data_IF_950074116470
#
_entry.id   IF_950074116470
#
_cell.length_a   1.000
_cell.length_b   1.000
_cell.length_c   1.000
_cell.angle_alpha   90.00
_cell.angle_beta   90.00
_cell.angle_gamma   90.00
#
_symmetry.space_group_name_H-M   'P 1'
#
loop_
_entity.id
_entity.type
_entity.pdbx_description
1 polymer ?
#
# COMPACT_ATOMS: atom_id res chain seq x y z
N UNK A 1 -8.89 4.50 -20.91
CA UNK A 1 -8.36 5.52 -20.12
C UNK A 1 -7.73 6.77 -20.34
N UNK A 2 -8.22 7.97 -19.41
CA UNK A 2 -8.20 9.07 -19.56
C UNK A 2 -6.70 9.28 -18.35
N UNK A 3 -5.56 9.39 -19.16
CA UNK A 3 -4.14 9.47 -18.40
C UNK A 3 -3.93 10.90 -18.21
N UNK A 4 -4.07 11.82 -16.41
CA UNK A 4 -3.68 12.93 -16.21
C UNK A 4 -2.09 12.63 -15.55
N UNK A 5 -1.06 12.48 -16.62
CA UNK A 5 0.09 12.81 -15.94
C UNK A 5 0.80 14.14 -15.56
N UNK A 6 0.46 14.58 -13.95
CA UNK A 6 1.21 15.93 -13.80
C UNK A 6 2.54 15.43 -13.30
N UNK A 7 2.56 14.19 -12.87
CA UNK A 7 3.80 13.37 -12.11
C UNK A 7 4.60 13.21 -12.88
N UNK A 8 5.75 12.99 -12.01
CA UNK A 8 7.14 12.95 -12.79
C UNK A 8 7.71 11.05 -12.49
N UNK A 9 7.16 10.37 -11.23
CA UNK A 9 7.95 9.18 -10.76
C UNK A 9 6.65 8.72 -10.67
N UNK A 10 5.50 9.10 -10.97
CA UNK A 10 3.57 8.55 -10.59
C UNK A 10 3.34 8.56 -11.97
N UNK A 11 2.30 7.44 -11.74
CA UNK A 11 1.23 7.39 -13.33
C UNK A 11 -0.25 7.49 -12.90
N UNK A 12 -0.52 8.18 -12.44
CA UNK A 12 -2.04 8.53 -12.03
C UNK A 12 -3.05 8.30 -13.45
N UNK A 13 -4.24 7.49 -13.61
CA UNK A 13 -5.48 7.36 -14.19
C UNK A 13 -6.44 6.79 -13.68
N UNK A 14 -7.88 6.69 -15.25
CA UNK A 14 -8.90 6.14 -14.25
C UNK A 14 -9.21 5.16 -15.03
N UNK A 15 -10.14 3.85 -14.74
CA UNK A 15 -10.87 3.04 -15.75
C UNK A 15 -12.23 2.39 -15.09
N UNK A 16 -13.22 3.28 -15.36
CA UNK A 16 -14.24 3.30 -15.32
C UNK A 16 -14.51 3.94 -13.78
N UNK A 17 -15.10 2.89 -12.56
CA UNK A 17 -14.96 3.64 -11.45
C UNK A 17 -13.89 3.56 -10.54
N UNK A 18 -12.34 3.03 -10.58
CA UNK A 18 -11.38 2.61 -10.47
C UNK A 18 -10.52 3.91 -10.90
N UNK A 19 -9.69 3.99 -10.29
CA UNK A 19 -8.51 4.73 -9.94
C UNK A 19 -7.32 4.37 -9.55
N UNK A 20 -6.33 4.07 -10.78
CA UNK A 20 -5.53 3.91 -10.51
C UNK A 20 -3.87 4.91 -10.15
N UNK A 21 -3.37 4.00 -9.40
CA UNK A 21 -1.74 5.32 -8.68
C UNK A 21 -0.82 4.14 -9.65
N UNK A 22 0.27 4.24 -10.40
CA UNK A 22 1.07 3.21 -10.51
C UNK A 22 2.52 4.38 -9.83
N UNK A 23 3.57 3.47 -9.18
CA UNK A 23 4.65 4.04 -9.49
C UNK A 23 5.62 3.78 -10.70
N UNK A 24 6.11 4.60 -10.92
CA UNK A 24 6.89 4.34 -12.41
C UNK A 24 8.17 5.38 -12.92
N UNK A 25 8.61 4.74 -11.40
CA UNK A 25 10.15 4.62 -11.62
C UNK A 25 10.92 2.90 -11.99
N UNK A 26 10.64 2.65 -13.31
CA UNK A 26 10.77 0.96 -13.43
C UNK A 26 12.15 1.09 -13.39
N UNK A 27 13.21 1.87 -14.20
CA UNK A 27 14.84 1.65 -14.11
C UNK A 27 15.14 1.34 -12.72
N UNK A 28 14.49 1.97 -11.61
CA UNK A 28 14.80 2.04 -10.04
C UNK A 28 13.99 1.43 -9.47
N UNK A 29 13.75 0.11 -9.57
CA UNK A 29 12.81 -0.41 -9.02
C UNK A 29 11.44 -0.03 -8.08
N UNK A 30 11.63 1.30 -9.16
CA UNK A 30 10.36 2.15 -8.37
C UNK A 30 10.68 2.37 -6.70
N UNK A 31 11.83 2.31 -6.52
CA UNK A 31 12.04 3.20 -4.88
C UNK A 31 12.17 4.68 -4.72
N UNK A 32 11.45 4.86 -3.73
CA UNK A 32 10.72 6.45 -3.37
C UNK A 32 11.92 6.94 -3.54
N UNK A 33 11.98 7.73 -4.29
CA UNK A 33 13.32 9.61 -3.71
C UNK A 33 12.71 10.93 -3.33
N UNK A 34 12.91 11.24 -3.29
CA UNK A 34 12.46 12.51 -2.58
C UNK A 34 11.38 13.27 -3.61
N UNK A 35 11.13 13.38 -5.09
CA UNK A 35 10.47 13.24 -5.94
C UNK A 35 9.02 12.46 -5.33
N UNK A 36 9.27 11.61 -5.70
CA UNK A 36 8.31 10.47 -5.36
C UNK A 36 7.18 10.56 -4.37
N UNK A 37 8.07 10.68 -3.01
CA UNK A 37 7.63 10.86 -1.55
C UNK A 37 6.88 12.26 -1.79
N UNK A 38 7.20 13.41 -1.99
CA UNK A 38 6.13 14.06 -2.38
C UNK A 38 4.96 14.15 -3.42
N UNK A 39 5.39 13.81 -4.42
CA UNK A 39 4.06 13.21 -5.69
C UNK A 39 2.77 12.38 -4.87
N UNK A 40 3.44 11.53 -3.67
CA UNK A 40 2.68 10.25 -3.11
C UNK A 40 1.55 10.89 -2.63
N UNK A 41 1.63 12.29 -1.63
CA UNK A 41 0.73 12.70 -0.83
C UNK A 41 -0.41 13.21 -1.72
N UNK A 42 0.09 14.13 -2.92
CA UNK A 42 -1.02 14.77 -3.85
C UNK A 42 -1.86 13.36 -4.62
N UNK A 43 -1.07 12.51 -4.81
CA UNK A 43 -1.43 11.53 -5.99
C UNK A 43 -2.92 10.72 -4.64
N UNK A 44 -2.76 10.41 -3.63
CA UNK A 44 -3.66 10.00 -3.19
C UNK A 44 -4.66 11.01 -2.37
N UNK A 45 -4.69 12.53 -2.57
CA UNK A 45 -5.58 13.36 -2.47
C UNK A 45 -6.25 13.33 -3.77
N UNK A 46 -5.78 13.65 -4.83
CA UNK A 46 -6.15 13.28 -5.88
C UNK A 46 -7.05 12.22 -6.64
N UNK A 47 -6.81 11.30 -6.00
CA UNK A 47 -7.61 9.95 -6.14
C UNK A 47 -9.27 9.78 -5.29
N UNK A 48 -8.78 10.54 -4.15
CA UNK A 48 -10.06 10.63 -3.10
C UNK A 48 -10.82 11.45 -3.32
N UNK A 49 -10.65 12.70 -3.78
CA UNK A 49 -11.61 13.73 -4.01
C UNK A 49 -12.07 13.35 -5.45
N UNK A 50 -11.47 13.03 -6.63
CA UNK A 50 -12.17 12.40 -7.60
C UNK A 50 -13.61 11.75 -7.48
N UNK A 51 -14.58 12.75 -7.72
CA UNK A 51 -16.25 11.51 -7.13
C UNK A 51 -16.48 10.75 -8.31
N UNK A 52 -15.27 10.46 -9.17
CA UNK A 52 -15.86 9.32 -10.49
C UNK A 52 -15.07 8.26 -9.92
N UNK A 53 -13.89 8.58 -8.91
CA UNK A 53 -13.72 7.53 -8.50
C UNK A 53 -13.70 6.87 -7.49
N UNK A 54 -14.19 5.36 -7.11
CA UNK A 54 -14.76 4.71 -5.92
C UNK A 54 -13.57 3.67 -5.33
N UNK A 55 -13.16 3.29 -6.27
CA UNK A 55 -12.14 2.03 -5.49
C UNK A 55 -10.47 2.90 -6.25
N UNK A 56 -9.70 2.84 -5.42
CA UNK A 56 -8.05 3.13 -5.66
C UNK A 56 -7.30 1.46 -5.87
N UNK A 57 -6.88 1.43 -6.81
CA UNK A 57 -5.19 0.73 -6.89
C UNK A 57 -4.16 0.98 -7.07
N UNK A 58 -3.42 0.81 -6.42
CA UNK A 58 -2.02 1.03 -6.32
C UNK A 58 -1.29 -0.50 -6.90
N UNK A 59 0.22 -0.35 -8.08
CA UNK A 59 0.77 -1.03 -8.81
C UNK A 59 2.14 -0.07 -8.80
N UNK A 60 2.70 -1.12 -9.53
CA UNK A 60 4.42 -0.80 -9.96
C UNK A 60 4.67 -0.96 -11.30
N UNK A 61 5.65 -0.17 -12.38
CA UNK A 61 5.46 -0.12 -13.16
C UNK A 61 6.88 -1.33 -13.96
N UNK A 62 6.71 -2.08 -14.38
CA UNK A 62 8.32 -3.14 -14.95
C UNK A 62 8.07 -4.34 -13.93
N UNK A 63 9.07 -4.41 -13.46
CA UNK A 63 8.97 -5.63 -12.61
C UNK A 63 9.29 -5.85 -11.35
N UNK A 64 9.15 -4.34 -10.78
CA UNK A 64 8.98 -4.41 -8.82
C UNK A 64 7.95 -3.84 -8.78
N UNK A 65 7.25 -3.91 -7.75
CA UNK A 65 6.04 -3.23 -7.17
C UNK A 65 6.74 -1.55 -6.33
N UNK A 66 7.27 -2.32 -5.23
CA UNK A 66 7.99 -1.14 -5.00
C UNK A 66 9.29 -1.58 -3.87
N UNK A 67 10.48 -1.04 -3.70
CA UNK A 67 11.48 -1.41 -3.61
C UNK A 67 12.40 -0.34 -2.02
N UNK A 68 11.15 0.34 -1.61
CA UNK A 68 11.54 1.36 -0.07
C UNK A 68 12.13 2.66 -1.21
N UNK A 69 13.23 3.21 -0.02
CA UNK A 69 13.74 4.50 -0.01
C UNK A 69 15.18 4.14 -0.77
N UNK A 70 15.13 5.18 -1.93
CA UNK A 70 16.53 4.95 -3.12
C UNK A 70 17.55 5.32 -2.52
N UNK A 71 18.14 4.16 -2.46
CA UNK A 71 19.67 4.05 -1.74
C UNK A 71 20.47 4.82 -2.68
N UNK A 72 20.63 4.86 -3.74
CA UNK A 72 21.45 5.74 -4.62
C UNK A 72 21.36 7.23 -4.48
N UNK A 73 20.31 7.44 -4.11
CA UNK A 73 19.54 9.09 -4.29
C UNK A 73 20.08 9.05 -2.52
N UNK A 74 20.06 8.30 -1.67
CA UNK A 74 20.22 8.44 -0.71
C UNK A 74 22.58 8.69 -0.20
N UNK A 75 22.82 7.91 -0.91
CA UNK A 75 23.95 7.84 -1.45
C UNK A 75 24.86 8.98 -2.03
N UNK A 76 24.25 10.01 -2.88
CA UNK A 76 24.44 10.97 -3.60
C UNK A 76 24.17 12.15 -3.29
N UNK A 77 22.65 12.52 -2.12
CA UNK A 77 21.98 13.52 -1.69
C UNK A 77 21.76 13.29 -0.19
N UNK A 78 22.27 12.34 0.88
CA UNK A 78 21.96 12.34 1.78
C UNK A 78 20.94 12.85 2.70
N UNK A 79 21.03 14.28 2.63
CA UNK A 79 20.52 15.30 3.47
C UNK A 79 19.14 15.39 3.42
N UNK A 80 18.64 15.41 1.69
CA UNK A 80 17.58 15.79 1.41
C UNK A 80 16.41 14.42 1.36
N UNK A 81 17.28 13.26 1.15
CA UNK A 81 16.58 11.89 1.52
C UNK A 81 16.45 11.67 2.97
N UNK A 82 17.13 12.19 3.43
CA UNK A 82 17.19 11.83 5.51
C UNK A 82 16.08 12.82 6.04
N UNK A 83 16.20 14.09 5.12
CA UNK A 83 14.79 14.73 6.17
C UNK A 83 13.54 14.45 5.37
N UNK A 84 13.28 14.13 4.06
CA UNK A 84 12.05 13.09 3.98
C UNK A 84 11.72 11.95 4.86
N UNK A 85 12.85 11.15 4.91
CA UNK A 85 12.67 9.98 6.14
C UNK A 85 12.10 10.63 7.55
N UNK A 86 13.62 11.76 7.97
CA UNK A 86 12.74 12.26 9.01
C UNK A 86 11.26 12.27 9.16
N UNK A 87 10.54 13.27 8.03
CA UNK A 87 9.24 13.66 8.06
C UNK A 87 8.37 12.78 8.01
N UNK A 88 8.41 11.44 7.10
CA UNK A 88 7.95 10.04 7.74
C UNK A 88 7.80 9.95 8.81
N UNK A 89 8.85 9.55 9.74
CA UNK A 89 8.91 8.78 10.86
C UNK A 89 8.00 9.89 11.63
N UNK A 90 8.13 11.30 11.36
CA UNK A 90 7.16 12.47 12.69
C UNK A 90 5.98 12.36 11.82
N UNK A 91 5.23 11.89 10.74
CA UNK A 91 3.84 11.44 10.78
C UNK A 91 3.52 13.01 9.76
N UNK A 92 4.47 13.71 9.48
CA UNK A 92 5.14 14.86 8.36
C UNK A 92 4.53 14.74 7.11
N UNK A 93 5.08 13.59 6.96
CA UNK A 93 4.88 13.42 5.43
C UNK A 93 3.85 11.84 5.10
N UNK A 94 3.05 11.92 4.08
CA UNK A 94 1.87 11.30 4.20
C UNK A 94 1.84 10.71 2.80
N UNK A 95 2.92 9.93 2.70
CA UNK A 95 2.89 8.85 1.31
C UNK A 95 2.14 7.42 1.20
N UNK A 96 1.45 6.81 2.38
CA UNK A 96 0.61 6.11 1.86
C UNK A 96 -0.68 6.51 1.86
N UNK A 97 -1.44 5.81 1.29
CA UNK A 97 -3.56 5.90 1.91
C UNK A 97 -3.77 6.27 2.75
N UNK A 98 -3.53 5.40 3.62
CA UNK A 98 -3.86 5.09 5.20
C UNK A 98 -3.23 6.73 6.16
N UNK A 99 -2.11 7.17 5.84
CA UNK A 99 -1.44 8.44 6.19
C UNK A 99 -2.49 9.62 5.26
N UNK A 100 -3.03 9.39 4.85
CA UNK A 100 -3.87 9.99 3.62
C UNK A 100 -4.94 10.34 3.88
N UNK A 101 -5.49 9.72 4.85
CA UNK A 101 -7.22 9.11 5.24
C UNK A 101 -7.76 8.89 4.44
N UNK A 102 -7.03 8.04 2.99
CA UNK A 102 -8.01 7.96 2.09
C UNK A 102 -9.38 7.37 2.41
N UNK A 103 -10.79 7.77 2.09
CA UNK A 103 -11.68 7.11 2.30
C UNK A 103 -11.88 6.19 1.81
N UNK A 104 -11.93 5.78 0.23
CA UNK A 104 -12.15 4.95 -0.61
C UNK A 104 -11.28 3.62 -0.26
N UNK A 105 -12.02 2.61 -0.84
CA UNK A 105 -11.07 1.60 -0.96
C UNK A 105 -9.87 1.56 -1.40
N UNK A 106 -8.86 0.91 -1.22
CA UNK A 106 -7.74 0.45 -1.54
C UNK A 106 -6.70 -0.58 -1.77
N UNK A 107 -6.55 -1.27 -3.29
CA UNK A 107 -6.18 -2.86 -3.58
C UNK A 107 -4.65 -2.38 -3.62
N UNK A 108 -4.29 -2.85 -3.09
CA UNK A 108 -2.42 -3.00 -3.50
C UNK A 108 -2.26 -4.22 -4.39
N UNK A 109 -2.06 -3.87 -5.59
CA UNK A 109 -2.03 -4.83 -6.87
C UNK A 109 -0.41 -5.17 -6.85
N UNK A 110 0.27 -6.14 -6.55
CA UNK A 110 1.92 -6.54 -5.79
C UNK A 110 2.05 -7.46 -7.29
N UNK A 111 2.91 -6.40 -8.02
CA UNK A 111 3.36 -7.19 -9.47
C UNK A 111 4.85 -7.62 -9.59
N UNK A 112 5.57 -7.76 -8.40
CA UNK A 112 6.93 -8.10 -8.56
C UNK A 112 7.22 -7.50 -7.43
N UNK A 113 8.23 -7.53 -6.99
CA UNK A 113 9.12 -7.43 -5.91
C UNK A 113 8.55 -6.05 -4.57
N UNK A 114 8.44 -6.35 -3.35
CA UNK A 114 7.78 -5.42 -2.57
C UNK A 114 9.31 -5.37 -1.85
N UNK A 115 9.56 -4.02 -1.23
CA UNK A 115 11.15 -4.41 -0.05
C UNK A 115 11.09 -3.34 0.31
N UNK A 116 11.45 -2.83 1.89
CA UNK A 116 11.49 -2.08 2.67
C UNK A 116 10.46 -1.48 3.28
N UNK A 117 10.69 -0.28 3.11
CA UNK A 117 9.56 0.85 2.77
C UNK A 117 8.55 0.68 1.95
N UNK A 118 8.52 -0.42 0.76
CA UNK A 118 7.35 -0.89 0.20
C UNK A 118 6.18 -1.17 0.53
N UNK A 119 6.63 -1.66 1.55
CA UNK A 119 5.94 -2.98 2.68
C UNK A 119 4.49 -2.11 3.09
N UNK A 120 4.81 -0.89 3.40
CA UNK A 120 3.78 0.28 3.79
C UNK A 120 2.62 0.15 3.33
N UNK A 121 3.05 0.44 2.05
CA UNK A 121 1.82 0.02 0.67
C UNK A 121 0.68 -1.26 0.93
N UNK A 122 1.53 -2.31 1.29
CA UNK A 122 1.08 -3.50 1.34
C UNK A 122 0.44 -3.55 3.01
N UNK A 123 0.97 -2.80 3.90
CA UNK A 123 0.60 -2.65 5.38
C UNK A 123 -0.60 -2.06 5.38
N UNK A 124 -1.19 -0.73 4.64
CA UNK A 124 -1.82 0.12 4.87
C UNK A 124 -3.02 -0.43 3.54
N UNK A 125 -2.74 -0.95 2.65
CA UNK A 125 -3.57 -1.45 1.75
C UNK A 125 -5.37 -2.18 2.50
N UNK A 126 -6.13 -1.58 2.27
CA UNK A 126 -7.38 -2.93 2.45
C UNK A 126 -7.39 -4.13 2.22
N UNK A 127 -6.77 -4.47 0.79
CA UNK A 127 -6.79 -5.87 0.59
C UNK A 127 -5.77 -5.26 -0.90
N UNK A 128 -5.19 -6.72 -0.91
CA UNK A 128 -3.70 -7.26 -1.57
C UNK A 128 -3.86 -8.33 -2.14
N UNK A 129 -3.63 -8.28 -3.35
CA UNK A 129 -3.43 -9.11 -4.78
C UNK A 129 -2.10 -9.57 -5.10
N UNK A 130 -1.66 -10.73 -5.54
CA UNK A 130 -0.72 -10.56 -5.86
C UNK A 130 0.12 -11.50 -7.09
N UNK A 131 1.24 -11.03 -7.68
CA UNK A 131 1.39 -11.64 -9.24
C UNK A 131 2.03 -13.13 -8.31
N UNK A 132 1.68 -13.98 -8.71
CA UNK A 132 2.30 -15.41 -8.80
C UNK A 132 4.22 -15.12 -8.77
N UNK A 133 4.63 -14.17 -9.47
CA UNK A 133 6.12 -13.89 -9.61
C UNK A 133 6.43 -12.69 -8.51
N UNK A 134 5.54 -12.35 -7.33
CA UNK A 134 5.60 -10.96 -6.44
C UNK A 134 6.16 -11.93 -5.46
N UNK A 135 7.06 -11.03 -4.55
CA UNK A 135 8.06 -11.44 -3.24
C UNK A 135 7.95 -9.90 -2.45
N UNK A 136 7.93 -10.31 -1.10
CA UNK A 136 8.00 -9.69 0.35
C UNK A 136 9.38 -10.00 0.91
N UNK A 137 10.19 -9.11 1.10
CA UNK A 137 11.50 -9.16 2.10
C UNK A 137 11.74 -7.70 2.93
N UNK A 138 11.76 -7.71 4.10
CA UNK A 138 12.50 -6.58 4.59
C UNK A 138 13.57 -6.33 5.20
N UNK A 139 14.61 -5.43 4.52
CA UNK A 139 15.84 -5.79 4.15
C UNK A 139 16.54 -4.81 5.65
N UNK A 140 15.69 -3.91 6.05
CA UNK A 140 16.19 -2.95 7.05
C UNK A 140 17.30 -3.58 8.00
N UNK A 141 17.42 -4.60 8.82
CA UNK A 141 18.52 -5.00 9.73
C UNK A 141 19.93 -5.21 9.10
N UNK A 142 19.45 -5.59 7.52
CA UNK A 142 20.90 -5.63 6.64
C UNK A 142 21.67 -4.76 7.14
N UNK A 143 21.37 -3.68 6.81
CA UNK A 143 21.06 -1.85 6.74
C UNK A 143 21.53 -1.44 8.13
N UNK A 144 21.53 -1.94 8.81
CA UNK A 144 21.21 -0.99 10.70
C UNK A 144 20.41 -0.29 10.70
N UNK A 145 18.82 -0.70 9.61
CA UNK A 145 18.09 0.31 10.52
C UNK A 145 16.95 -0.67 10.69
N UNK A 146 15.96 0.33 11.59
CA UNK A 146 14.82 -0.55 12.34
C UNK A 146 13.47 -0.33 11.68
N UNK A 147 13.03 -1.06 11.29
CA UNK A 147 12.10 -1.49 10.55
C UNK A 147 10.77 -1.45 12.05
N UNK A 148 9.60 -0.49 11.99
CA UNK A 148 8.66 -0.25 12.68
C UNK A 148 7.95 0.00 12.24
N UNK A 149 7.06 0.73 11.17
CA UNK A 149 6.17 0.93 11.10
C UNK A 149 5.52 0.09 10.14
N UNK A 150 6.52 -0.40 8.78
CA UNK A 150 5.74 -1.48 8.40
C UNK A 150 5.45 -2.94 8.93
N UNK A 151 6.71 -3.06 9.79
CA UNK A 151 6.19 -4.52 10.70
C UNK A 151 4.74 -4.06 11.30
N UNK A 152 4.80 -3.54 12.09
CA UNK A 152 4.08 -3.39 12.82
C UNK A 152 2.47 -3.37 11.84
N UNK A 153 2.33 -2.64 11.32
CA UNK A 153 1.49 -2.78 10.33
C UNK A 153 0.97 -4.46 9.48
N UNK A 154 2.18 -5.08 9.08
CA UNK A 154 2.38 -6.24 8.47
C UNK A 154 1.92 -7.34 9.62
N UNK A 155 2.25 -7.16 11.28
CA UNK A 155 1.69 -7.83 12.18
C UNK A 155 -0.12 -7.93 12.71
N UNK A 156 -0.55 -6.96 12.06
CA UNK A 156 -1.87 -6.74 11.95
C UNK A 156 -2.77 -7.74 10.85
N UNK A 157 -2.04 -7.85 9.61
CA UNK A 157 -2.20 -8.34 8.17
C UNK A 157 -1.65 -10.32 8.40
N UNK A 158 -0.97 -10.66 9.27
CA UNK A 158 -0.56 -11.83 9.27
C UNK A 158 0.11 -12.36 10.84
N UNK A 159 0.01 -13.46 10.92
CA UNK A 159 0.84 -14.51 12.28
C UNK A 159 1.86 -13.63 12.77
N UNK A 160 2.16 -13.40 14.23
CA UNK A 160 3.38 -12.33 14.39
C UNK A 160 4.96 -12.87 14.00
N UNK A 161 5.08 -14.48 14.03
CA UNK A 161 6.75 -15.32 13.89
C UNK A 161 7.01 -15.10 13.02
N UNK A 162 5.82 -15.03 11.51
CA UNK A 162 6.15 -14.35 10.02
C UNK A 162 6.98 -13.07 9.87
N UNK A 163 6.20 -12.42 10.78
CA UNK A 163 6.82 -10.60 10.64
C UNK A 163 8.02 -11.02 11.25
N UNK A 164 8.03 -11.24 12.28
CA UNK A 164 9.17 -11.50 13.59
C UNK A 164 10.61 -12.09 12.51
N UNK A 165 10.09 -13.00 12.08
CA UNK A 165 11.11 -13.79 11.29
C UNK A 165 11.64 -13.01 9.94
N UNK A 166 10.52 -12.22 9.09
CA UNK A 166 10.86 -11.67 8.13
C UNK A 166 12.14 -9.83 8.58
N UNK A 167 11.50 -9.30 9.66
CA UNK A 167 12.64 -8.61 10.01
C UNK A 167 13.45 -8.82 10.94
N UNK A 168 13.96 -9.69 11.80
CA UNK A 168 15.08 -10.44 12.47
C UNK A 168 16.20 -10.89 11.01
N UNK A 169 15.91 -11.49 9.95
CA UNK A 169 16.64 -12.17 9.32
C UNK A 169 17.30 -11.20 8.35
N UNK A 170 16.10 -10.62 7.87
CA UNK A 170 16.41 -8.89 6.82
C UNK A 170 16.46 -9.69 5.46
N UNK A 171 17.30 -9.41 4.55
CA UNK A 171 17.57 -9.67 3.48
C UNK A 171 17.39 -11.28 2.91
N UNK A 172 17.96 -12.02 4.06
CA UNK A 172 18.10 -13.56 4.04
C UNK A 172 16.53 -14.42 4.34
N UNK A 173 15.74 -13.73 4.67
CA UNK A 173 14.26 -13.73 4.14
C UNK A 173 13.32 -13.24 3.36
N UNK A 174 12.98 -13.91 2.41
CA UNK A 174 11.93 -13.65 1.32
C UNK A 174 10.92 -14.42 1.56
N UNK A 175 9.46 -14.10 1.53
CA UNK A 175 8.32 -14.40 1.53
C UNK A 175 7.89 -14.58 -0.07
N UNK A 176 7.29 -15.48 -0.72
CA UNK A 176 6.69 -15.61 -2.04
C UNK A 176 5.59 -15.37 -2.13
N UNK A 177 4.82 -14.95 -3.29
CA UNK A 177 3.35 -15.09 -2.92
C UNK A 177 2.81 -15.87 -2.80
N UNK A 178 2.53 -16.95 -2.89
CA UNK A 178 2.03 -18.13 -2.38
C UNK A 178 2.00 -18.13 -0.93
N UNK A 179 3.68 -18.26 -0.32
CA UNK A 179 3.36 -18.35 1.02
C UNK A 179 3.01 -17.19 1.97
N UNK A 180 3.09 -15.58 0.70
CA UNK A 180 2.11 -14.58 1.63
C UNK A 180 0.67 -14.45 1.30
N UNK A 181 0.10 -15.43 0.47
CA UNK A 181 -1.32 -16.03 0.62
C UNK A 181 -1.52 -17.10 1.85
N UNK A 182 -0.47 -18.04 2.42
CA UNK A 182 -0.93 -19.40 2.91
C UNK A 182 -0.60 -18.47 4.53
N UNK A 183 -0.17 -17.16 4.74
CA UNK A 183 -0.03 -16.36 6.17
C UNK A 183 -0.99 -15.15 6.44
N UNK A 184 -2.19 -15.38 5.46
CA UNK A 184 -3.11 -14.19 5.12
C UNK A 184 -2.83 -12.75 4.89
N UNK A 185 -1.76 -12.53 4.40
CA UNK A 185 -1.14 -11.19 3.72
C UNK A 185 -1.74 -10.93 2.58
N UNK A 186 -1.65 -11.65 1.88
CA UNK A 186 -2.01 -11.69 0.02
C UNK A 186 -3.30 -12.36 0.39
N UNK A 187 -4.42 -11.62 -0.06
CA UNK A 187 -5.74 -12.14 -0.24
C UNK A 187 -6.26 -13.40 -1.70
N UNK A 188 -5.19 -12.95 -2.58
CA UNK A 188 -5.27 -14.22 -3.91
C UNK A 188 -3.71 -13.65 -4.87
N UNK A 189 -3.18 -14.57 -5.19
CA UNK A 189 -2.55 -14.90 -5.88
C UNK A 189 -2.59 -15.12 -7.25
N UNK A 190 -2.59 -14.21 -8.06
CA UNK A 190 -2.59 -14.79 -9.58
C UNK A 190 -1.73 -14.58 -10.47
N UNK A 191 -1.58 -15.84 -11.49
CA UNK A 191 -1.20 -16.82 -12.16
C UNK A 191 -1.88 -16.94 -13.77
N UNK A 192 -1.55 -16.91 -14.69
CA UNK A 192 -0.05 -16.59 -15.12
C UNK A 192 -0.24 -14.40 -15.08
N UNK A 193 1.23 -14.11 -14.55
CA UNK A 193 1.61 -12.62 -13.68
C UNK A 193 0.88 -11.67 -14.32
N UNK A 194 0.69 -11.81 -15.21
CA UNK A 194 0.01 -10.89 -16.68
C UNK A 194 -0.96 -10.63 -16.64
N UNK A 195 -1.82 -11.24 -15.76
CA UNK A 195 -3.41 -11.41 -15.74
C UNK A 195 -3.58 -10.24 -14.40
N UNK A 196 -2.38 -9.78 -13.60
CA UNK A 196 -2.63 -9.47 -12.33
C UNK A 196 -3.85 -8.11 -12.21
N UNK A 197 -3.47 -7.32 -13.57
CA UNK A 197 -3.79 -5.44 -13.75
C UNK A 197 -5.32 -6.36 -13.82
N UNK A 198 -5.67 -7.05 -14.82
CA UNK A 198 -6.95 -7.01 -15.37
C UNK A 198 -7.90 -8.09 -14.33
N UNK A 199 -7.20 -8.92 -12.96
CA UNK A 199 -7.54 -9.32 -11.87
C UNK A 199 -7.96 -8.56 -11.28
N UNK A 200 -7.30 -7.44 -10.98
CA UNK A 200 -7.42 -6.16 -9.90
C UNK A 200 -8.47 -5.59 -10.31
N UNK A 201 -8.54 -4.81 -11.34
CA UNK A 201 -9.29 -4.01 -12.49
C UNK A 201 -10.89 -4.75 -12.25
N UNK A 202 -11.07 -5.81 -12.22
CA UNK A 202 -12.57 -6.95 -11.78
C UNK A 202 -12.90 -6.76 -10.90
N UNK A 203 -11.64 -7.29 -9.80
CA UNK A 203 -12.14 -6.87 -8.17
C UNK A 203 -12.49 -5.56 -7.70
N UNK A 204 -11.72 -4.26 -7.95
CA UNK A 204 -12.13 -3.10 -7.82
C UNK A 204 -13.39 -2.75 -8.48
N UNK A 205 -13.83 -2.98 -9.55
CA UNK A 205 -15.35 -2.58 -10.26
C UNK A 205 -16.14 -3.76 -9.27
N UNK A 206 -16.14 -5.20 -8.89
CA UNK A 206 -16.92 -5.65 -8.02
C UNK A 206 -17.20 -5.00 -6.78
N UNK A 207 -16.23 -4.61 -6.34
CA UNK A 207 -16.52 -3.68 -5.04
C UNK A 207 -17.39 -2.36 -4.95
N UNK A 208 -16.58 -1.50 -6.36
CA UNK A 208 -17.23 -0.32 -6.73
C UNK A 208 -18.99 -0.35 -6.91
N UNK A 209 -19.67 -1.78 -7.19
CA UNK A 209 -20.79 -1.64 -7.61
C UNK A 209 -21.73 -1.16 -6.47
N UNK A 210 -21.34 -1.25 -5.10
CA UNK A 210 -21.81 -1.26 -3.64
C UNK A 210 -21.32 0.64 -3.73
N UNK A 211 -22.60 1.22 -2.67
CA UNK A 211 -22.60 2.23 -2.02
C UNK A 211 -21.16 3.27 -1.50
N UNK A 212 -20.64 4.09 -2.20
CA UNK A 212 -19.46 4.82 -1.66
C UNK A 212 -19.56 5.12 -0.38
N UNK A 213 -20.57 5.83 0.19
CA UNK A 213 -20.68 5.91 2.07
C UNK A 213 -20.96 4.50 2.68
N UNK A 214 -21.45 4.02 2.34
CA UNK A 214 -21.33 2.48 2.67
C UNK A 214 -19.69 1.61 2.70
N UNK A 215 -19.03 1.68 2.09
CA UNK A 215 -17.47 1.39 1.57
C UNK A 215 -16.64 1.86 2.61
N UNK A 216 -17.00 3.86 3.01
CA UNK A 216 -15.99 4.53 3.38
C UNK A 216 -16.46 3.68 4.83
N UNK A 217 -17.64 3.45 5.16
CA UNK A 217 -18.01 3.27 6.65
C UNK A 217 -17.40 2.49 7.31
N UNK A 218 -17.57 0.98 6.52
CA UNK A 218 -17.01 -0.41 6.37
C UNK A 218 -15.33 0.10 6.79
N UNK A 219 -14.44 0.18 5.83
CA UNK A 219 -13.53 0.43 6.08
C UNK A 219 -13.24 1.06 7.38
N UNK A 220 -13.89 2.27 7.74
CA UNK A 220 -13.56 3.37 9.06
C UNK A 220 -13.98 2.10 10.25
N UNK A 221 -14.61 1.68 10.52
CA UNK A 221 -15.02 0.51 11.82
C UNK A 221 -14.32 -0.35 11.89
N UNK A 222 -13.44 -1.30 10.43
CA UNK A 222 -12.42 -2.17 10.85
C UNK A 222 -11.49 -1.72 11.14
N UNK A 223 -11.00 -0.39 10.55
CA UNK A 223 -9.74 -0.23 10.98
C UNK A 223 -9.70 0.35 12.51
N UNK A 224 -10.71 1.22 12.47
CA UNK A 224 -10.73 1.63 14.34
C UNK A 224 -10.92 -0.01 14.81
N UNK A 225 -11.25 -0.95 14.37
CA UNK A 225 -11.77 -1.87 15.34
C UNK A 225 -10.48 -2.12 15.88
N UNK A 226 -8.91 -2.27 14.95
CA UNK A 226 -7.93 -2.63 15.05
C UNK A 226 -7.11 -1.88 16.54
N UNK A 227 -7.79 -0.81 16.91
CA UNK A 227 -7.08 -0.22 18.12
C UNK A 227 -8.48 -0.08 18.73
N UNK A 228 -9.23 -0.89 18.93
CA UNK A 228 -9.81 -1.59 20.11
C UNK A 228 -9.86 -2.82 20.55
N UNK A 229 -10.08 -3.09 22.09
CA UNK A 229 -10.74 -4.20 22.20
C UNK A 229 -12.40 -4.72 21.77
N UNK A 230 -12.92 -5.81 21.55
CA UNK A 230 -14.00 -6.44 21.13
C UNK A 230 -15.16 -5.96 21.28
N UNK A 231 -15.22 -5.75 22.61
CA UNK A 231 -16.54 -4.92 22.83
C UNK A 231 -16.67 -3.30 22.97
N UNK A 232 -15.56 -2.82 22.68
CA UNK A 232 -15.55 -1.29 22.55
C UNK A 232 -15.79 -1.18 21.09
N UNK A 233 -14.86 -2.25 20.47
CA UNK A 233 -15.22 -2.12 18.94
C UNK A 233 -16.71 -2.33 18.15
N UNK A 234 -17.40 -2.95 19.30
CA UNK A 234 -18.67 -3.48 18.59
C UNK A 234 -19.89 -1.87 19.01
N UNK A 235 -19.60 -1.83 20.23
CA UNK A 235 -20.34 -0.42 20.37
C UNK A 235 -19.81 0.90 19.75
N UNK A 236 -18.52 1.15 19.05
CA UNK A 236 -17.92 2.38 18.42
C UNK A 236 -18.84 1.84 16.79
N UNK A 237 -18.89 0.91 16.63
CA UNK A 237 -19.48 0.59 15.02
C UNK A 237 -21.39 0.59 14.76
N UNK A 238 -21.99 0.18 15.99
CA UNK A 238 -23.02 0.66 16.15
C UNK A 238 -23.12 2.16 16.59
N UNK A 239 -22.32 2.92 17.22
CA UNK A 239 -22.16 4.60 17.32
C UNK A 239 -22.52 5.33 15.84
N UNK A 240 -21.64 4.90 14.90
CA UNK A 240 -21.26 4.84 13.42
C UNK A 240 -22.17 4.74 12.60
N UNK A 241 -23.26 3.66 12.69
CA UNK A 241 -24.57 3.39 12.38
C UNK A 241 -25.95 4.35 12.60
N UNK A 242 -25.56 4.81 13.81
CA UNK A 242 -26.72 5.81 14.12
C UNK A 242 -26.47 7.32 14.04
N UNK A 243 -25.39 7.37 13.51
CA UNK A 243 -24.71 8.81 13.22
C UNK A 243 -24.59 9.04 11.64
N UNK A 244 -25.39 7.70 11.08
CA UNK A 244 -25.27 8.45 9.65
C UNK A 244 -27.04 8.13 9.11
N UNK A 245 -27.79 8.11 10.04
CA UNK A 245 -29.55 8.71 9.78
C UNK A 245 -29.45 10.02 10.21
#
# INVERSE_FOLDING_TARGET
MTVKSAYQTLSVSRSGPVGWLVFNRPDAANAMDAVMLAELELAWQELDDDPAVRVIVNTGAGKAFQTGLDVVQLARQPEALREQSRRTKRAELKFTAWHNGVSKPVIAAVNGVCAGGGLHFVADADVVIASSAASFLDPHVSVGQVSAYETIGLARKMAFEPVMRMALAGRHERLSAQRAYDLGMVSQVVDPPEELREQAQALAESIADHEPAELARRKRVLWEALEMGLSASYRNAVNREMDAG
#
